data_IF_154520676679
#
_entry.id   IF_154520676679
#
_cell.length_a   1.000
_cell.length_b   1.000
_cell.length_c   1.000
_cell.angle_alpha   90.00
_cell.angle_beta   90.00
_cell.angle_gamma   90.00
#
_symmetry.space_group_name_H-M   'P 1'
#
loop_
_entity.id
_entity.type
_entity.pdbx_description
1 polymer ?
#
# COMPACT_ATOMS: atom_id res chain seq x y z
N UNK A 1 37.77 19.39 3.07
CA UNK A 1 37.72 18.66 4.28
C UNK A 1 36.38 17.12 3.96
N UNK A 2 36.36 16.59 3.10
CA UNK A 2 35.91 15.03 2.22
C UNK A 2 34.99 14.39 3.74
N UNK A 3 33.76 14.60 3.53
CA UNK A 3 33.30 14.25 4.97
C UNK A 3 32.70 12.25 3.95
N UNK A 4 34.18 11.85 4.71
CA UNK A 4 34.00 10.39 4.69
C UNK A 4 32.51 9.67 5.38
N UNK A 5 31.72 9.40 3.95
CA UNK A 5 30.21 8.30 4.39
C UNK A 5 31.11 7.41 5.44
N UNK A 6 30.43 7.16 6.76
CA UNK A 6 30.63 6.54 7.91
C UNK A 6 30.00 5.03 7.34
N UNK A 7 31.02 4.28 6.74
CA UNK A 7 30.33 2.96 6.27
C UNK A 7 29.50 2.31 7.20
N UNK A 8 28.66 1.92 7.20
CA UNK A 8 27.44 1.02 8.05
C UNK A 8 27.91 -0.42 7.94
N UNK A 9 27.98 -0.82 9.31
CA UNK A 9 28.39 -1.91 9.63
C UNK A 9 27.40 -2.62 8.77
N UNK A 10 27.42 -4.15 8.00
CA UNK A 10 26.98 -4.95 7.48
C UNK A 10 26.19 -5.77 8.86
N UNK A 11 24.50 -6.01 8.39
CA UNK A 11 23.86 -6.23 8.97
C UNK A 11 23.50 -8.21 8.79
N UNK A 12 24.55 -8.61 8.84
CA UNK A 12 24.31 -9.99 8.84
C UNK A 12 22.82 -10.59 9.48
N UNK A 13 22.21 -11.51 8.59
CA UNK A 13 21.41 -12.20 9.21
C UNK A 13 20.42 -13.18 8.22
N UNK A 14 19.68 -13.91 8.17
CA UNK A 14 18.64 -14.84 7.49
C UNK A 14 17.68 -13.87 6.45
N UNK A 15 17.81 -13.92 5.35
CA UNK A 15 16.66 -13.39 4.28
C UNK A 15 15.80 -13.90 4.53
N UNK A 16 14.92 -13.15 4.55
CA UNK A 16 13.14 -13.71 5.08
C UNK A 16 12.47 -14.31 3.16
N UNK A 17 13.11 -14.12 2.42
CA UNK A 17 12.64 -14.79 1.17
C UNK A 17 13.41 -15.79 1.06
N UNK A 18 14.57 -15.98 0.94
CA UNK A 18 15.57 -17.02 0.08
C UNK A 18 15.63 -18.02 1.38
N UNK A 19 15.61 -17.67 2.60
CA UNK A 19 16.38 -18.56 3.83
C UNK A 19 17.24 -18.40 4.26
N UNK A 20 18.35 -17.80 2.94
CA UNK A 20 19.94 -18.09 3.66
C UNK A 20 20.49 -16.67 3.95
N UNK A 21 21.80 -17.08 4.87
CA UNK A 21 22.06 -16.13 5.56
C UNK A 21 23.41 -15.55 4.17
N UNK A 22 23.30 -13.91 4.45
CA UNK A 22 23.51 -12.89 4.12
C UNK A 22 23.56 -11.54 4.82
N UNK A 23 23.95 -10.65 3.87
CA UNK A 23 23.90 -9.61 4.61
C UNK A 23 22.90 -8.97 3.57
N UNK A 24 21.90 -8.39 4.71
CA UNK A 24 20.55 -8.16 4.61
C UNK A 24 20.74 -6.64 4.36
N UNK A 25 20.03 -6.00 3.17
CA UNK A 25 19.46 -4.66 2.83
C UNK A 25 17.89 -4.13 3.76
N UNK A 26 18.13 -3.34 3.46
CA UNK A 26 17.17 -2.26 3.89
C UNK A 26 16.20 -1.67 2.91
N UNK A 27 15.38 -2.97 3.33
CA UNK A 27 14.58 -3.48 2.35
C UNK A 27 12.78 -2.52 2.97
N UNK A 28 12.26 -1.52 2.14
CA UNK A 28 11.39 -1.01 2.41
C UNK A 28 9.66 -2.58 1.94
N UNK A 29 8.88 -1.71 3.04
CA UNK A 29 7.28 -2.83 3.20
C UNK A 29 6.57 -2.57 1.89
N UNK A 30 6.39 -1.44 1.46
CA UNK A 30 6.05 -0.46 0.35
C UNK A 30 6.76 -0.03 -0.61
N UNK A 31 7.08 0.18 -2.01
CA UNK A 31 8.44 0.38 -2.68
C UNK A 31 8.24 1.69 -2.54
N UNK A 32 9.68 2.23 -2.09
CA UNK A 32 10.23 3.33 -1.73
C UNK A 32 9.57 4.69 -3.02
N UNK A 33 9.25 4.24 -4.43
CA UNK A 33 8.63 5.06 -5.42
C UNK A 33 7.20 5.75 -5.08
N UNK A 34 6.73 5.05 -3.92
CA UNK A 34 5.24 5.65 -3.72
C UNK A 34 5.09 6.29 -2.63
N UNK A 35 6.46 6.82 -2.04
CA UNK A 35 6.83 7.25 -0.60
C UNK A 35 7.20 8.70 -1.44
N UNK A 36 8.14 8.71 -2.20
CA UNK A 36 8.72 9.30 -3.27
C UNK A 36 8.07 10.32 -4.14
N UNK A 37 6.65 10.09 -4.79
CA UNK A 37 5.32 10.30 -5.29
C UNK A 37 4.71 10.98 -3.93
N UNK A 38 4.55 10.47 -3.56
CA UNK A 38 3.59 11.05 -2.05
C UNK A 38 3.64 12.79 -1.36
N UNK A 39 5.40 12.16 -1.01
CA UNK A 39 6.39 13.41 -0.91
C UNK A 39 6.65 14.65 -2.15
N UNK A 40 6.57 14.36 -3.26
CA UNK A 40 6.55 15.38 -4.43
C UNK A 40 5.16 15.85 -4.55
N UNK A 41 4.03 14.97 -4.66
CA UNK A 41 2.84 15.47 -4.49
C UNK A 41 1.66 16.67 -3.72
N UNK A 42 2.47 15.83 -2.33
CA UNK A 42 2.30 16.62 -1.17
C UNK A 42 2.60 18.24 -0.70
N UNK A 43 1.86 19.24 -1.22
CA UNK A 43 2.34 20.69 -0.83
C UNK A 43 3.55 21.16 0.24
N UNK A 44 2.92 20.39 1.35
CA UNK A 44 4.21 20.50 2.55
C UNK A 44 5.21 20.01 1.88
N UNK A 45 5.31 19.03 1.51
CA UNK A 45 6.71 18.21 0.96
C UNK A 45 7.17 17.39 2.15
N UNK A 46 5.79 17.23 3.12
CA UNK A 46 6.09 16.27 4.67
C UNK A 46 5.36 15.07 4.79
N UNK A 47 6.18 14.01 5.18
CA UNK A 47 5.34 12.27 5.30
C UNK A 47 4.80 12.68 6.75
N UNK A 48 3.80 12.14 7.03
CA UNK A 48 3.38 11.73 8.66
C UNK A 48 2.68 11.08 9.03
N UNK A 49 2.83 10.15 10.25
CA UNK A 49 1.63 9.21 9.91
C UNK A 49 0.51 9.39 10.91
N UNK A 50 -0.82 9.03 10.73
CA UNK A 50 -2.11 9.26 11.24
C UNK A 50 -1.75 9.46 12.73
N UNK A 51 -1.57 8.44 13.37
CA UNK A 51 -0.71 8.89 14.95
C UNK A 51 -0.11 9.34 15.38
N UNK A 52 1.12 10.28 14.64
CA UNK A 52 1.67 10.69 14.72
C UNK A 52 1.89 12.56 14.18
N UNK A 53 0.85 13.46 13.94
CA UNK A 53 0.47 14.20 12.74
C UNK A 53 1.49 15.34 13.78
N UNK A 54 2.06 15.25 14.39
CA UNK A 54 3.11 16.29 14.79
C UNK A 54 4.70 16.75 14.72
N UNK A 55 4.98 15.14 14.01
CA UNK A 55 5.97 14.50 13.25
C UNK A 55 6.16 14.20 11.85
N UNK A 56 6.95 15.05 11.50
CA UNK A 56 7.43 14.75 9.97
C UNK A 56 8.19 13.50 9.51
N UNK A 57 7.75 12.78 9.32
CA UNK A 57 8.99 11.24 8.66
C UNK A 57 9.61 11.95 7.55
N UNK A 58 10.57 10.93 7.41
CA UNK A 58 11.43 11.56 5.97
C UNK A 58 11.45 9.96 5.08
N UNK A 59 10.73 8.94 5.13
CA UNK A 59 10.62 7.92 4.82
C UNK A 59 9.71 6.86 4.98
N UNK A 60 9.07 5.83 4.16
CA UNK A 60 8.31 4.77 4.59
C UNK A 60 8.81 3.50 5.35
N UNK A 61 8.15 2.68 5.52
CA UNK A 61 8.22 1.84 6.85
C UNK A 61 9.40 0.72 6.04
N UNK A 62 10.55 0.37 6.77
CA UNK A 62 11.53 -0.17 6.24
C UNK A 62 12.63 -0.89 7.51
N UNK A 63 13.29 -2.52 7.07
CA UNK A 63 13.79 -2.89 7.84
C UNK A 63 14.96 -4.60 7.13
N UNK A 64 15.65 -4.29 7.78
CA UNK A 64 16.72 -5.17 7.19
C UNK A 64 15.72 -6.60 7.00
N UNK A 65 15.87 -6.77 5.87
CA UNK A 65 14.95 -7.90 5.39
C UNK A 65 14.88 -9.04 4.35
N UNK A 66 15.52 -8.24 3.04
CA UNK A 66 16.31 -9.43 2.14
C UNK A 66 17.67 -8.90 2.02
N UNK A 67 18.34 -10.13 1.11
CA UNK A 67 19.54 -10.16 0.76
C UNK A 67 19.56 -9.36 -0.55
N UNK A 68 20.61 -9.05 -1.13
CA UNK A 68 20.99 -8.28 -2.16
C UNK A 68 20.54 -8.99 -3.36
N UNK A 69 20.65 -10.17 -4.32
CA UNK A 69 19.69 -10.87 -5.02
C UNK A 69 18.00 -10.91 -4.80
N UNK A 70 17.71 -11.09 -3.75
CA UNK A 70 15.83 -10.92 -3.37
C UNK A 70 15.93 -9.36 -3.76
N UNK A 71 16.27 -8.41 -3.77
CA UNK A 71 16.02 -7.17 -3.94
C UNK A 71 15.96 -6.61 -5.30
N UNK A 72 17.06 -7.32 -5.55
CA UNK A 72 17.09 -7.65 -7.34
C UNK A 72 15.88 -7.68 -7.93
N UNK A 73 15.47 -8.79 -7.52
CA UNK A 73 14.31 -9.61 -8.40
C UNK A 73 12.78 -9.12 -7.69
N UNK A 74 12.98 -8.37 -6.79
CA UNK A 74 11.68 -7.44 -6.44
C UNK A 74 11.84 -5.89 -7.35
N UNK A 75 12.47 -5.67 -7.53
CA UNK A 75 13.27 -4.35 -8.07
C UNK A 75 12.88 -4.24 -9.51
N UNK A 76 13.09 -5.66 -10.03
CA UNK A 76 12.65 -5.79 -11.68
C UNK A 76 10.89 -5.55 -11.95
N UNK A 77 10.21 -6.17 -11.07
CA UNK A 77 9.06 -6.05 -11.36
C UNK A 77 8.07 -4.56 -10.43
N UNK A 78 9.31 -3.78 -9.61
CA UNK A 78 8.62 -2.64 -9.28
C UNK A 78 9.36 -1.68 -10.26
N UNK A 79 10.28 -1.88 -10.79
CA UNK A 79 10.61 -1.17 -12.28
C UNK A 79 9.65 -1.02 -12.76
N UNK A 80 9.17 -2.22 -13.37
CA UNK A 80 7.87 -2.42 -15.09
C UNK A 80 6.68 -2.03 -13.87
N UNK A 81 6.27 -1.94 -12.48
CA UNK A 81 4.82 -1.51 -12.37
C UNK A 81 5.06 0.30 -12.64
N UNK A 82 6.00 0.83 -11.69
CA UNK A 82 6.51 2.06 -11.42
C UNK A 82 6.31 2.66 -12.81
N UNK A 83 6.87 1.88 -14.42
CA UNK A 83 6.71 2.98 -15.58
C UNK A 83 5.79 2.30 -16.41
N UNK A 84 4.89 1.74 -16.21
CA UNK A 84 4.06 1.11 -16.71
C UNK A 84 2.66 1.34 -16.40
N UNK A 85 2.51 0.97 -14.86
CA UNK A 85 1.37 1.57 -14.44
C UNK A 85 1.43 3.01 -13.50
N UNK A 86 2.49 2.89 -12.21
CA UNK A 86 1.94 3.76 -11.24
C UNK A 86 2.18 5.43 -11.88
N UNK A 87 3.33 5.40 -12.80
CA UNK A 87 3.71 7.05 -13.54
C UNK A 87 2.35 7.23 -14.34
N UNK A 88 2.40 6.32 -15.21
CA UNK A 88 1.21 6.71 -16.54
C UNK A 88 -0.37 7.01 -15.46
N UNK A 89 -0.83 6.17 -14.10
CA UNK A 89 -2.32 6.73 -13.19
C UNK A 89 -2.03 8.04 -12.87
N UNK A 90 -0.71 8.39 -12.54
CA UNK A 90 -0.54 9.76 -11.19
C UNK A 90 -0.64 11.13 -12.68
N UNK A 91 -0.23 10.62 -14.03
CA UNK A 91 -0.10 11.56 -14.86
C UNK A 91 -1.58 11.84 -15.21
N UNK A 92 -2.43 10.69 -16.10
CA UNK A 92 -3.27 10.70 -16.64
C UNK A 92 -5.05 9.99 -16.23
N UNK A 93 -4.50 9.13 -14.88
CA UNK A 93 -5.37 8.92 -14.44
C UNK A 93 -5.74 7.28 -15.15
N UNK A 94 -6.88 6.70 -14.40
CA UNK A 94 -6.94 5.39 -15.04
C UNK A 94 -8.00 4.99 -16.11
N UNK A 95 -7.97 5.49 -17.33
CA UNK A 95 -8.98 6.13 -17.86
C UNK A 95 -8.83 5.08 -19.66
N UNK A 96 -7.69 3.96 -19.20
CA UNK A 96 -8.23 2.56 -20.81
C UNK A 96 -7.73 1.29 -20.04
N UNK A 97 -7.87 0.27 -20.56
CA UNK A 97 -7.20 -1.01 -20.63
C UNK A 97 -5.79 -1.43 -20.17
N UNK A 98 -5.31 -1.51 -19.03
CA UNK A 98 -3.97 -2.01 -18.62
C UNK A 98 -3.60 -3.61 -19.20
N UNK A 99 -2.89 -3.44 -20.44
CA UNK A 99 -2.63 -5.25 -20.64
C UNK A 99 -1.49 -5.46 -20.08
N UNK A 100 -0.97 -6.03 -19.75
CA UNK A 100 0.09 -7.17 -19.11
C UNK A 100 0.59 -8.37 -19.64
N UNK A 101 1.52 -8.75 -20.12
CA UNK A 101 2.07 -10.16 -20.79
C UNK A 101 3.13 -10.88 -18.85
N UNK A 102 2.65 -12.07 -19.67
CA UNK A 102 2.96 -12.82 -18.21
C UNK A 102 2.30 -12.87 -17.43
N UNK A 103 3.09 -13.12 -15.73
CA UNK A 103 3.00 -12.87 -14.57
C UNK A 103 3.53 -11.87 -13.53
N UNK A 104 4.49 -10.79 -14.54
CA UNK A 104 4.69 -9.97 -13.62
C UNK A 104 4.13 -8.94 -12.74
N UNK A 105 2.64 -8.47 -13.01
CA UNK A 105 1.83 -7.78 -12.34
C UNK A 105 1.46 -8.58 -11.33
N UNK A 106 1.42 -9.92 -11.18
CA UNK A 106 0.71 -10.84 -10.34
C UNK A 106 1.77 -10.68 -8.96
N UNK A 107 3.13 -10.80 -10.02
CA UNK A 107 4.47 -11.17 -8.91
C UNK A 107 4.96 -10.01 -8.22
N UNK A 108 4.62 -8.46 -8.75
CA UNK A 108 4.61 -6.95 -8.18
C UNK A 108 3.62 -7.12 -7.11
N UNK A 109 2.49 -7.33 -7.44
CA UNK A 109 1.24 -7.55 -6.29
C UNK A 109 2.13 -8.73 -5.37
N UNK A 110 1.73 -9.77 -5.26
CA UNK A 110 2.46 -10.87 -4.69
C UNK A 110 3.76 -10.22 -3.53
N UNK A 111 4.66 -9.41 -4.07
CA UNK A 111 5.54 -9.07 -3.34
C UNK A 111 5.63 -8.29 -2.28
N UNK A 112 4.58 -6.91 -2.85
CA UNK A 112 4.13 -6.25 -2.03
C UNK A 112 3.61 -6.44 -0.37
N UNK A 113 2.10 -7.31 -1.43
CA UNK A 113 1.46 -8.00 -0.36
C UNK A 113 1.93 -9.27 0.79
N UNK A 114 3.19 -9.69 0.12
CA UNK A 114 4.09 -10.81 0.88
C UNK A 114 4.79 -10.07 2.08
N UNK A 115 5.73 -8.71 1.73
CA UNK A 115 6.62 -8.29 2.44
C UNK A 115 5.15 -7.31 3.80
N UNK A 116 3.76 -7.24 3.69
CA UNK A 116 3.48 -6.86 4.63
C UNK A 116 2.88 -7.90 5.31
N UNK A 117 2.24 -8.78 4.86
CA UNK A 117 2.06 -10.18 5.49
C UNK A 117 2.90 -10.66 6.50
N UNK A 118 4.35 -10.77 5.85
CA UNK A 118 5.33 -11.19 6.40
C UNK A 118 5.81 -9.94 7.65
N UNK A 119 5.52 -9.00 7.83
CA UNK A 119 5.33 -7.97 8.98
C UNK A 119 4.35 -8.00 9.96
N UNK A 120 3.27 -8.32 9.62
CA UNK A 120 1.98 -8.76 10.26
C UNK A 120 2.09 -9.63 11.33
N UNK A 121 2.33 -11.26 10.69
CA UNK A 121 3.17 -12.15 11.34
C UNK A 121 4.00 -12.15 12.09
N UNK A 122 4.89 -11.26 12.09
CA UNK A 122 5.77 -11.08 13.07
C UNK A 122 5.37 -10.02 14.08
N UNK A 123 4.43 -9.48 13.68
CA UNK A 123 3.80 -8.48 14.78
C UNK A 123 2.99 -9.22 15.81
N UNK A 124 2.00 -10.51 14.96
CA UNK A 124 0.78 -11.11 15.77
C UNK A 124 1.89 -12.12 16.70
N UNK A 125 3.00 -12.92 16.24
CA UNK A 125 3.47 -13.55 16.83
C UNK A 125 4.50 -12.75 18.24
N UNK A 126 4.63 -11.68 18.40
CA UNK A 126 5.12 -10.82 19.63
C UNK A 126 4.16 -10.74 20.10
N UNK A 127 2.63 -10.54 19.76
CA UNK A 127 2.12 -9.48 20.41
C UNK A 127 1.62 -10.39 22.03
N UNK A 128 1.67 -9.50 23.06
CA UNK A 128 1.45 -9.97 24.47
C UNK A 128 0.00 -9.68 24.72
N UNK A 129 -0.60 -8.52 24.38
CA UNK A 129 -1.76 -8.31 24.77
C UNK A 129 -3.24 -9.86 24.35
N UNK A 130 -3.80 -10.52 25.23
CA UNK A 130 -4.76 -11.16 24.69
C UNK A 130 -5.99 -11.29 24.02
N UNK A 131 -6.26 -9.64 24.34
CA UNK A 131 -7.55 -8.73 23.09
C UNK A 131 -7.06 -8.57 21.53
N UNK A 132 -5.46 -8.83 21.53
CA UNK A 132 -5.17 -8.09 20.84
C UNK A 132 -4.47 -9.56 19.70
N UNK A 133 -4.09 -10.10 20.44
CA UNK A 133 -3.44 -11.80 19.72
C UNK A 133 -4.49 -12.37 18.61
N UNK A 134 -4.08 -12.72 17.59
CA UNK A 134 -4.52 -13.94 16.46
C UNK A 134 -4.67 -14.75 16.83
N UNK A 135 -5.72 -15.91 16.72
CA UNK A 135 -6.11 -17.02 17.02
C UNK A 135 -4.90 -18.15 15.87
N UNK A 136 -4.74 -18.95 16.89
CA UNK A 136 -3.70 -19.95 16.62
C UNK A 136 -4.40 -21.03 14.70
N UNK A 137 -5.22 -21.11 14.89
CA UNK A 137 -5.55 -21.42 13.08
C UNK A 137 -5.41 -20.32 12.25
N UNK A 138 -5.86 -19.14 12.47
CA UNK A 138 -5.54 -18.32 11.78
C UNK A 138 -4.08 -17.56 11.56
N UNK A 139 -3.00 -17.60 12.92
CA UNK A 139 -1.65 -17.24 12.43
C UNK A 139 -1.12 -19.31 11.64
N UNK A 140 -1.73 -20.04 11.65
CA UNK A 140 -1.21 -20.78 10.38
C UNK A 140 -1.62 -20.81 9.30
N UNK A 141 -2.75 -20.22 9.33
CA UNK A 141 -3.07 -20.13 7.65
C UNK A 141 -2.14 -19.04 6.93
N UNK A 142 -1.98 -17.92 8.01
CA UNK A 142 -0.93 -16.62 7.43
C UNK A 142 0.11 -17.19 7.16
N UNK A 143 1.09 -17.83 7.95
CA UNK A 143 1.95 -18.57 7.86
C UNK A 143 2.30 -19.25 6.07
N UNK A 144 1.53 -19.99 6.07
CA UNK A 144 1.21 -21.05 4.95
C UNK A 144 1.04 -19.87 3.60
N UNK A 145 0.16 -18.98 3.49
CA UNK A 145 -0.47 -18.22 2.60
C UNK A 145 1.27 -17.29 2.31
N UNK A 146 2.03 -17.13 3.56
CA UNK A 146 2.70 -16.62 3.42
C UNK A 146 4.15 -17.75 2.25
N UNK A 147 4.22 -18.72 3.29
CA UNK A 147 5.28 -19.54 2.23
C UNK A 147 4.85 -20.13 0.91
N UNK A 148 3.51 -20.34 0.77
CA UNK A 148 2.95 -19.98 -0.54
C UNK A 148 3.32 -19.01 -1.57
N UNK A 149 3.47 -17.31 -1.19
CA UNK A 149 3.46 -16.51 -1.79
C UNK A 149 5.20 -16.25 -1.67
N UNK A 150 5.67 -16.93 -0.91
CA UNK A 150 7.52 -16.58 -1.35
C UNK A 150 8.26 -17.96 -1.91
N UNK A 151 7.90 -18.53 -2.25
CA UNK A 151 7.93 -20.33 -2.81
C UNK A 151 7.56 -19.75 -4.16
N UNK A 152 6.42 -18.86 -4.64
CA UNK A 152 5.88 -18.45 -5.76
C UNK A 152 7.04 -17.08 -6.35
N UNK A 153 6.93 -16.23 -5.46
CA UNK A 153 8.28 -15.33 -5.74
C UNK A 153 9.58 -15.91 -6.34
N UNK A 154 9.89 -16.95 -5.50
CA UNK A 154 11.30 -17.73 -5.76
C UNK A 154 11.44 -18.45 -6.73
N UNK A 155 9.87 -18.39 -7.53
CA UNK A 155 10.26 -19.62 -8.65
C UNK A 155 10.31 -20.83 -8.40
N UNK A 156 10.02 -20.95 -7.09
CA UNK A 156 9.73 -22.51 -6.42
C UNK A 156 8.75 -23.36 -6.82
N UNK A 157 7.64 -22.25 -7.08
CA UNK A 157 6.26 -22.71 -7.20
C UNK A 157 5.89 -21.49 -8.80
N UNK A 158 4.76 -22.28 -9.53
CA UNK A 158 4.17 -21.77 -11.06
C UNK A 158 3.42 -20.63 -10.40
N UNK A 159 2.19 -21.06 -9.34
CA UNK A 159 1.00 -20.14 -9.10
C UNK A 159 1.19 -19.93 -7.10
N UNK A 160 0.40 -19.29 -6.93
CA UNK A 160 -0.47 -18.67 -5.53
C UNK A 160 -1.50 -19.38 -4.93
N UNK A 161 -1.45 -20.80 -5.73
CA UNK A 161 -2.58 -21.96 -5.26
C UNK A 161 -4.00 -20.80 -5.29
N UNK A 162 -4.83 -20.55 -4.25
CA UNK A 162 -6.41 -20.35 -3.93
C UNK A 162 -5.89 -18.47 -3.65
N UNK A 163 -4.98 -18.49 -3.48
CA UNK A 163 -5.06 -16.69 -3.06
C UNK A 163 -5.09 -15.83 -4.20
N UNK A 164 -5.82 -14.71 -4.32
CA UNK A 164 -6.47 -13.85 -5.36
C UNK A 164 -6.00 -12.79 -4.96
N UNK A 165 -5.27 -11.82 -6.26
CA UNK A 165 -5.05 -10.90 -6.50
C UNK A 165 -5.99 -9.86 -6.92
N UNK A 166 -6.16 -8.72 -6.99
CA UNK A 166 -7.23 -7.93 -7.05
C UNK A 166 -6.29 -6.59 -7.08
N UNK A 167 -6.53 -5.64 -8.28
CA UNK A 167 -5.95 -4.16 -8.40
C UNK A 167 -7.31 -3.35 -8.75
N UNK A 168 -7.21 -1.99 -8.21
CA UNK A 168 -8.45 -1.32 -8.01
C UNK A 168 -7.47 0.20 -7.96
N UNK A 169 -8.42 0.98 -9.15
CA UNK A 169 -7.71 2.18 -9.06
C UNK A 169 -8.77 3.23 -8.90
N UNK A 170 -8.54 3.81 -8.21
CA UNK A 170 -9.25 4.58 -7.07
C UNK A 170 -8.78 6.54 -7.80
N UNK A 171 -9.17 6.53 -9.18
CA UNK A 171 -9.22 8.08 -10.02
C UNK A 171 -10.33 8.70 -9.26
N UNK A 172 -11.11 9.08 -10.47
CA UNK A 172 -11.98 10.22 -10.35
C UNK A 172 -13.86 8.95 -10.06
N UNK A 173 -13.96 8.53 -8.49
CA UNK A 173 -14.59 7.78 -8.14
C UNK A 173 -15.97 8.98 -8.47
N UNK A 174 -16.88 7.94 -8.92
CA UNK A 174 -18.19 8.32 -9.56
C UNK A 174 -19.10 8.21 -8.61
N UNK A 175 -19.50 7.37 -7.45
CA UNK A 175 -19.75 7.18 -6.36
C UNK A 175 -19.53 6.35 -5.37
N UNK A 176 -19.15 7.33 -3.98
CA UNK A 176 -18.52 6.66 -2.97
C UNK A 176 -19.31 6.40 -1.83
N UNK A 177 -20.47 5.74 -1.21
CA UNK A 177 -21.89 5.46 -1.19
C UNK A 177 -21.44 5.70 0.93
N UNK A 178 -21.27 6.60 1.45
CA UNK A 178 -20.56 6.57 2.92
C UNK A 178 -19.59 6.59 3.04
N UNK A 179 -18.65 7.64 1.92
CA UNK A 179 -16.94 7.70 2.18
C UNK A 179 -16.99 9.84 2.27
N UNK A 180 -16.61 10.05 3.14
CA UNK A 180 -16.07 11.55 3.05
C UNK A 180 -14.73 11.75 2.79
N UNK A 181 -14.44 12.56 1.78
CA UNK A 181 -13.44 13.29 1.05
C UNK A 181 -12.83 12.07 0.72
N UNK A 182 -12.79 10.91 -0.71
CA UNK A 182 -12.29 9.58 -0.03
C UNK A 182 -10.60 9.97 -1.11
N UNK A 183 -11.24 11.09 -2.26
CA UNK A 183 -9.62 11.17 -2.60
C UNK A 183 -8.61 11.80 -2.10
N UNK A 184 -8.80 12.28 -1.40
CA UNK A 184 -8.10 13.23 0.00
C UNK A 184 -7.57 11.90 0.79
N UNK A 185 -8.07 11.30 1.44
CA UNK A 185 -7.90 10.01 2.19
C UNK A 185 -7.59 8.84 1.55
N UNK A 186 -7.77 8.30 -0.06
CA UNK A 186 -7.08 7.19 -0.89
C UNK A 186 -5.69 8.00 -1.84
N UNK A 187 -5.88 8.95 -2.42
CA UNK A 187 -4.76 9.44 -3.27
C UNK A 187 -3.69 9.67 -2.18
N UNK A 188 -4.00 10.74 -1.28
CA UNK A 188 -3.01 11.18 -0.18
C UNK A 188 -2.30 10.46 0.63
N UNK A 189 -2.79 9.07 0.92
CA UNK A 189 -1.91 8.36 1.58
C UNK A 189 -1.33 6.96 0.97
N UNK A 190 -0.58 6.76 1.47
CA UNK A 190 0.14 5.19 1.14
C UNK A 190 0.14 4.04 3.21
N UNK A 191 -0.57 2.99 2.73
CA UNK A 191 -0.69 2.52 3.86
C UNK A 191 -0.85 0.92 3.73
N UNK A 192 -0.19 -0.05 4.06
CA UNK A 192 -0.78 -1.49 3.70
C UNK A 192 -0.51 -2.17 5.40
N UNK A 193 -2.01 -3.57 5.15
CA UNK A 193 -1.75 -4.08 6.55
C UNK A 193 -2.78 -5.64 5.88
N UNK A 194 -2.74 -6.65 6.75
CA UNK A 194 -3.53 -7.38 7.24
C UNK A 194 -4.23 -7.17 7.69
N UNK A 195 -5.61 -7.97 7.58
CA UNK A 195 -7.05 -7.99 8.07
C UNK A 195 -7.69 -9.07 8.24
N UNK A 196 -8.90 -9.59 9.31
CA UNK A 196 -9.32 -10.57 8.84
C UNK A 196 -10.74 -10.55 10.38
N UNK A 197 -11.69 -10.85 9.13
CA UNK A 197 -12.97 -10.94 9.87
C UNK A 197 -13.25 -12.15 10.62
N UNK A 198 -13.31 -12.07 11.90
CA UNK A 198 -13.62 -13.48 12.60
C UNK A 198 -14.78 -14.27 12.45
N UNK A 199 -15.98 -13.56 12.08
CA UNK A 199 -16.92 -14.14 11.98
C UNK A 199 -17.39 -14.64 11.37
N UNK A 200 -16.75 -14.45 10.02
CA UNK A 200 -16.88 -15.36 8.75
C UNK A 200 -15.57 -15.67 8.04
N UNK A 201 -14.77 -16.32 8.90
CA UNK A 201 -13.46 -16.61 8.51
C UNK A 201 -12.64 -16.24 7.12
N UNK A 202 -12.18 -15.13 7.46
CA UNK A 202 -11.86 -14.32 5.96
C UNK A 202 -10.81 -13.69 6.55
N UNK A 203 -9.74 -13.78 5.35
CA UNK A 203 -8.71 -12.41 5.31
C UNK A 203 -7.98 -12.08 4.15
N UNK A 204 -7.76 -10.99 4.55
CA UNK A 204 -6.85 -10.53 3.58
C UNK A 204 -5.56 -9.27 3.66
N UNK A 205 -5.04 -8.71 2.71
CA UNK A 205 -3.78 -8.23 2.58
C UNK A 205 -4.40 -7.32 2.20
N UNK A 206 -4.37 -5.84 2.54
CA UNK A 206 -4.47 -4.70 1.88
C UNK A 206 -3.44 -3.59 1.94
N UNK A 207 -3.23 -3.07 0.63
CA UNK A 207 -2.35 -2.01 0.38
C UNK A 207 -2.79 -0.60 -0.41
N UNK A 208 -2.79 0.39 0.09
CA UNK A 208 -2.58 1.43 -0.80
C UNK A 208 -1.76 2.53 -1.46
N UNK A 209 -0.89 2.53 -2.77
CA UNK A 209 -0.51 2.97 -3.77
C UNK A 209 -0.76 4.50 -3.71
N UNK A 210 -1.25 5.38 -3.43
CA UNK A 210 -1.81 6.59 -3.65
C UNK A 210 -2.65 6.68 -4.88
N UNK A 211 -3.97 5.78 -4.29
CA UNK A 211 -4.64 5.51 -5.41
C UNK A 211 -5.16 4.30 -6.20
N UNK A 212 -3.85 3.72 -5.83
CA UNK A 212 -4.05 1.96 -6.47
C UNK A 212 -3.96 1.22 -5.54
N UNK A 213 -5.13 0.51 -5.45
CA UNK A 213 -5.43 -0.14 -4.06
C UNK A 213 -4.89 -1.70 -4.64
N UNK A 214 -4.54 -1.98 -3.87
CA UNK A 214 -4.43 -3.98 -4.30
C UNK A 214 -4.51 -4.45 -3.29
N UNK A 215 -5.17 -5.45 -3.21
CA UNK A 215 -6.22 -6.23 -2.18
C UNK A 215 -5.55 -8.00 -2.74
N UNK A 216 -4.89 -8.55 -1.61
CA UNK A 216 -4.85 -10.24 -1.79
C UNK A 216 -5.55 -10.62 -0.80
N UNK A 217 -6.50 -11.59 -1.13
CA UNK A 217 -7.22 -12.47 -0.77
C UNK A 217 -6.56 -14.02 -0.14
N UNK A 218 -6.68 -13.61 0.75
CA UNK A 218 -5.88 -15.45 1.76
C UNK A 218 -6.97 -16.34 1.73
N UNK A 219 -8.56 -15.72 2.37
CA UNK A 219 -9.44 -16.53 2.35
C UNK A 219 -10.59 -15.43 2.45
N UNK A 220 -11.76 -15.87 1.16
CA UNK A 220 -12.40 -15.38 0.32
C UNK A 220 -14.10 -15.39 1.67
N UNK A 221 -14.74 -13.89 1.24
CA UNK A 221 -15.97 -13.93 1.75
C UNK A 221 -16.84 -15.05 0.92
N UNK A 222 -17.99 -14.90 1.38
CA UNK A 222 -19.41 -15.20 0.72
C UNK A 222 -19.51 -14.56 -0.13
N UNK A 223 -19.48 -13.25 0.54
CA UNK A 223 -20.37 -11.96 -0.51
C UNK A 223 -19.11 -11.54 -1.40
N UNK A 224 -17.81 -11.60 -1.94
CA UNK A 224 -17.03 -11.15 -2.59
C UNK A 224 -17.66 -10.59 -3.67
N UNK A 225 -17.42 -9.66 -4.36
CA UNK A 225 -17.73 -9.16 -5.79
C UNK A 225 -16.14 -8.05 -6.02
N UNK A 226 -16.14 -8.79 -7.53
CA UNK A 226 -14.82 -8.38 -7.58
C UNK A 226 -14.86 -7.94 -9.46
N UNK A 227 -15.19 -7.01 -9.70
CA UNK A 227 -15.15 -6.99 -11.77
C UNK A 227 -14.28 -6.22 -12.34
N UNK A 228 -13.31 -6.85 -13.20
CA UNK A 228 -12.20 -6.24 -13.66
C UNK A 228 -11.14 -5.49 -12.70
N UNK A 229 -10.94 -6.09 -12.10
CA UNK A 229 -9.44 -6.07 -10.77
C UNK A 229 -9.02 -7.41 -10.77
N UNK A 230 -9.58 -8.41 -11.02
CA UNK A 230 -8.55 -9.81 -10.64
C UNK A 230 -7.16 -9.84 -11.57
N UNK A 231 -5.90 -9.68 -10.88
CA UNK A 231 -4.93 -10.07 -11.83
C UNK A 231 -4.71 -11.90 -11.89
N UNK A 232 -4.47 -11.89 -13.04
CA UNK A 232 -4.15 -13.32 -13.59
C UNK A 232 -2.85 -13.33 -13.30
N UNK A 233 -2.42 -14.47 -12.90
CA UNK A 233 -1.12 -15.40 -13.07
C UNK A 233 -0.30 -15.70 -14.38
N UNK A 234 -0.81 -15.00 -15.21
CA UNK A 234 -0.80 -15.12 -16.94
C UNK A 234 -1.40 -13.98 -17.51
N UNK A 235 -0.64 -13.91 -19.26
CA UNK A 235 -0.97 -12.25 -19.73
C UNK A 235 -2.44 -11.95 -19.56
N UNK A 236 -2.92 -10.96 -19.13
CA UNK A 236 -4.08 -10.05 -18.71
C UNK A 236 -4.73 -9.28 -18.84
N UNK A 237 -5.59 -8.32 -18.80
CA UNK A 237 -6.14 -7.45 -18.43
C UNK A 237 -6.75 -6.61 -17.64
N UNK A 238 -6.95 -5.56 -17.45
CA UNK A 238 -7.78 -4.42 -16.37
C UNK A 238 -8.52 -3.75 -16.98
N UNK A 239 -9.86 -3.44 -17.09
CA UNK A 239 -10.50 -2.84 -17.73
C UNK A 239 -11.54 -1.76 -16.74
N UNK A 240 -12.07 -0.74 -17.30
CA UNK A 240 -13.08 -0.24 -16.98
C UNK A 240 -14.64 -0.51 -16.75
N UNK A 241 -15.83 -0.65 -16.34
CA UNK A 241 -15.50 0.09 -15.34
C UNK A 241 -15.10 -1.11 -14.53
N UNK A 242 -14.29 -0.86 -13.39
CA UNK A 242 -14.26 -1.54 -11.86
C UNK A 242 -15.51 -1.15 -11.29
N UNK A 243 -15.78 -2.51 -10.69
CA UNK A 243 -16.97 -2.56 -9.36
C UNK A 243 -16.10 -3.85 -8.26
N UNK A 244 -15.82 -2.86 -7.25
CA UNK A 244 -15.68 -3.50 -5.77
C UNK A 244 -16.84 -3.88 -4.75
N UNK A 245 -17.70 -5.07 -4.60
CA UNK A 245 -18.34 -4.84 -3.54
C UNK A 245 -17.42 -5.50 -2.47
N UNK A 246 -16.97 -6.07 -1.05
CA UNK A 246 -16.37 -6.60 -0.48
C UNK A 246 -16.14 -6.04 0.89
N UNK A 247 -16.27 -6.95 2.04
CA UNK A 247 -16.07 -6.55 3.23
C UNK A 247 -14.64 -5.71 3.56
N UNK A 248 -13.61 -5.79 2.92
CA UNK A 248 -12.70 -5.76 3.06
C UNK A 248 -12.61 -3.45 2.68
N UNK A 249 -13.41 -3.62 1.50
CA UNK A 249 -13.54 -1.95 1.50
C UNK A 249 -14.29 -1.49 2.63
N UNK A 250 -14.53 -1.74 3.84
CA UNK A 250 -14.94 -1.16 5.12
C UNK A 250 -13.62 -0.94 5.90
N UNK A 251 -13.15 -1.29 5.14
CA UNK A 251 -11.35 -0.64 6.03
C UNK A 251 -10.99 1.08 5.62
N UNK A 252 -11.49 1.06 3.92
CA UNK A 252 -11.52 2.76 3.96
C UNK A 252 -12.07 3.76 4.90
N UNK A 253 -13.43 3.45 5.31
CA UNK A 253 -13.78 3.85 6.33
C UNK A 253 -12.99 4.08 7.65
N UNK A 254 -12.86 2.69 8.26
CA UNK A 254 -11.79 2.48 9.48
C UNK A 254 -10.48 3.73 8.95
N UNK A 255 -9.88 4.06 8.12
CA UNK A 255 -8.70 4.66 7.80
C UNK A 255 -9.41 6.05 7.45
N UNK A 256 -10.21 6.71 7.02
CA UNK A 256 -11.27 8.12 7.11
C UNK A 256 -10.93 8.35 8.41
N UNK A 257 -11.70 7.70 9.45
CA UNK A 257 -11.82 7.89 10.74
C UNK A 257 -10.55 8.42 11.38
N UNK A 258 -9.79 7.78 11.32
CA UNK A 258 -8.12 7.46 11.54
C UNK A 258 -7.50 8.99 11.33
N UNK A 259 -7.93 9.63 10.01
CA UNK A 259 -7.32 10.66 9.15
C UNK A 259 -8.18 11.93 10.24
N UNK A 260 -9.42 11.76 10.58
CA UNK A 260 -9.98 13.23 11.27
C UNK A 260 -9.80 12.84 12.51
N UNK A 261 -9.07 11.66 13.18
CA UNK A 261 -8.87 11.87 14.42
C UNK A 261 -6.74 12.64 14.15
N UNK A 262 -6.32 12.24 13.28
CA UNK A 262 -5.22 13.19 12.38
C UNK A 262 -5.54 14.44 12.79
N UNK A 263 -6.70 15.23 12.36
CA UNK A 263 -6.72 16.36 12.09
C UNK A 263 -7.21 17.24 13.46
N UNK A 264 -7.66 16.49 14.61
CA UNK A 264 -8.11 16.61 15.97
C UNK A 264 -6.74 16.43 16.55
N UNK A 265 -6.06 16.48 16.21
CA UNK A 265 -4.53 15.89 17.00
C UNK A 265 -3.59 16.95 16.64
N UNK A 266 -3.59 17.10 15.73
CA UNK A 266 -2.63 18.50 14.90
C UNK A 266 -2.82 19.65 15.64
N UNK A 267 -1.52 19.65 16.12
CA UNK A 267 -1.63 21.14 16.87
C UNK A 267 -1.59 22.13 16.48
N UNK A 268 -2.01 23.42 17.67
CA UNK A 268 -2.31 24.56 17.07
C UNK A 268 -1.17 25.15 15.69
N UNK A 269 0.04 25.09 16.24
CA UNK A 269 1.81 25.09 15.95
C UNK A 269 1.74 25.00 14.63
N UNK A 270 1.44 23.63 14.25
CA UNK A 270 1.44 22.79 12.88
C UNK A 270 0.61 23.18 12.12
N UNK A 271 -0.55 23.43 12.58
CA UNK A 271 -2.07 24.02 11.55
C UNK A 271 -1.46 25.78 11.29
N UNK A 272 -0.85 26.27 11.65
CA UNK A 272 -0.56 27.56 11.80
C UNK A 272 0.59 27.35 10.41
N UNK A 273 1.78 26.54 10.43
CA UNK A 273 2.65 26.64 10.09
C UNK A 273 2.17 26.07 8.33
N UNK A 274 1.69 24.91 8.55
CA UNK A 274 0.63 24.71 7.10
C UNK A 274 -0.35 25.73 6.38
N UNK A 275 -0.61 26.44 7.24
CA UNK A 275 -1.30 27.41 6.69
C UNK A 275 -0.47 29.06 6.25
N UNK A 276 0.35 29.07 6.98
CA UNK A 276 1.55 29.96 6.80
C UNK A 276 2.11 29.69 5.46
N UNK A 277 2.28 28.78 4.98
CA UNK A 277 3.54 28.00 3.92
C UNK A 277 2.30 28.30 2.74
N UNK A 278 0.87 27.84 2.70
CA UNK A 278 -0.18 28.46 1.87
C UNK A 278 0.02 29.55 1.34
N UNK A 279 -0.38 30.46 2.66
CA UNK A 279 -0.79 31.62 2.42
C UNK A 279 0.13 32.55 1.52
N UNK A 280 2.17 31.73 2.06
CA UNK A 280 3.27 32.55 1.18
C UNK A 280 3.37 32.01 -0.22
N UNK A 281 2.52 30.84 -0.84
CA UNK A 281 2.81 29.66 -2.26
C UNK A 281 1.22 29.65 -2.39
N UNK A 282 0.68 30.85 -2.66
CA UNK A 282 -1.26 30.17 -3.08
C UNK A 282 -0.75 29.61 -4.62
N UNK A 283 -0.27 29.80 -5.38
CA UNK A 283 -0.04 29.42 -6.49
C UNK A 283 0.54 27.75 -6.45
N UNK A 284 1.89 27.51 -5.72
CA UNK A 284 2.33 26.18 -6.10
C UNK A 284 1.22 25.73 -5.04
N UNK A 285 0.61 26.13 -4.07
CA UNK A 285 -0.51 25.20 -3.24
C UNK A 285 -1.72 24.83 -4.48
N UNK A 286 -2.44 25.61 -4.84
CA UNK A 286 -3.39 25.17 -6.70
C UNK A 286 -2.55 24.29 -7.79
N UNK A 287 -1.46 24.26 -7.44
CA UNK A 287 -0.62 23.27 -8.28
C UNK A 287 -0.07 22.01 -7.73
N UNK A 288 -0.20 21.95 -6.83
CA UNK A 288 0.18 20.53 -5.67
C UNK A 288 -1.38 19.85 -6.06
N UNK A 289 -1.08 18.15 -6.02
CA UNK A 289 -1.74 17.08 -5.63
C UNK A 289 -2.20 17.12 -4.39
N UNK A 290 -2.09 18.19 -3.33
CA UNK A 290 -3.07 18.04 -1.95
C UNK A 290 -3.86 18.70 -2.79
N UNK A 291 -3.88 20.19 -3.52
CA UNK A 291 -4.96 20.94 -4.07
C UNK A 291 -6.01 20.09 -5.11
N UNK A 292 -5.47 19.29 -5.84
CA UNK A 292 -6.19 18.48 -6.57
C UNK A 292 -7.17 17.52 -6.31
N UNK A 293 -6.55 17.13 -4.81
CA UNK A 293 -7.57 16.39 -4.55
C UNK A 293 -8.59 16.52 -3.51
N UNK A 294 -8.70 17.83 -3.19
CA UNK A 294 -9.51 18.62 -2.38
C UNK A 294 -10.78 19.16 -3.46
N UNK A 295 -10.08 19.65 -4.50
CA UNK A 295 -10.95 19.70 -5.78
C UNK A 295 -12.10 18.47 -6.25
N UNK A 296 -11.40 17.64 -5.95
CA UNK A 296 -11.59 16.01 -6.56
C UNK A 296 -13.31 16.23 -5.73
N UNK A 297 -12.76 15.69 -4.26
CA UNK A 297 -14.24 15.69 -3.43
C UNK A 297 -14.83 16.53 -3.26
N UNK A 298 -14.72 18.13 -3.28
CA UNK A 298 -16.10 19.02 -3.60
C UNK A 298 -16.21 18.36 -5.05
N UNK A 299 -15.82 18.34 -6.09
CA UNK A 299 -16.90 17.85 -6.95
C UNK A 299 -17.80 16.77 -6.89
N UNK A 300 -17.35 15.90 -6.09
CA UNK A 300 -17.96 14.62 -5.86
C UNK A 300 -19.05 15.09 -4.97
N UNK A 301 -19.08 15.89 -3.71
CA UNK A 301 -19.83 16.40 -2.81
C UNK A 301 -21.34 16.64 -3.65
N UNK A 302 -20.82 17.61 -4.75
CA UNK A 302 -21.83 18.26 -5.40
C UNK A 302 -22.73 17.13 -6.72
N UNK A 303 -22.32 16.22 -6.60
CA UNK A 303 -23.21 14.80 -7.26
C UNK A 303 -23.87 14.54 -6.21
N UNK A 304 -23.86 14.17 -5.00
CA UNK A 304 -24.46 13.72 -4.06
C UNK A 304 -25.59 13.98 -3.83
#
# INVERSE_FOLDING_TARGET
>A
MSNKKKDKQPVIGICALCKKESELKLSHIIPKFVFRALKKDSFTGKLRLSNEPNRAIQDGEKMHLLCGECEKNFNEFETIFSNKVFIPFKNDGFNTTLKYDGDWLCRFITSVSWRILFLDIKYFEEEQDPKKKIDTKRLLLLKKSEEIMRKYLLKERINIDNIKNHIFFFDTVEEAGGLFNPHTTIQGSVFGFSVGYNQEDTFYVMSNLLGIIIVTIIKEHSQEKWRNTFVKNEPGKIKLPQIVDSPVMSEISRIQSKLETYKTDLSENQRKQILDKINNDIEGFKNSGSYRRLMLDEKLKEKQ
#
